data_IF_902292233874
#
_entry.id   IF_902292233874
#
_cell.length_a   1.000
_cell.length_b   1.000
_cell.length_c   1.000
_cell.angle_alpha   90.00
_cell.angle_beta   90.00
_cell.angle_gamma   90.00
#
_symmetry.space_group_name_H-M   'P 1'
#
loop_
_entity.id
_entity.type
_entity.pdbx_description
1 polymer ?
#
# COMPACT_ATOMS: atom_id res chain seq x y z
N UNK A 1 -10.69 -9.17 6.72
CA UNK A 1 -11.83 -9.17 5.71
C UNK A 1 -11.07 -8.39 4.25
N UNK A 2 -11.42 -9.07 3.03
CA UNK A 2 -10.95 -8.64 1.70
C UNK A 2 -11.40 -7.60 0.88
N UNK A 3 -11.20 -6.79 0.42
CA UNK A 3 -11.69 -5.39 -0.08
C UNK A 3 -11.15 -5.35 -1.06
N UNK A 4 -12.29 -4.72 -2.54
CA UNK A 4 -11.38 -4.70 -3.61
C UNK A 4 -11.48 -3.34 -4.56
N UNK A 5 -10.44 -2.97 -4.75
CA UNK A 5 -10.51 -1.39 -5.45
C UNK A 5 -10.14 -1.43 -7.14
N UNK A 6 -10.79 -0.77 -7.39
CA UNK A 6 -10.21 -0.42 -9.43
C UNK A 6 -9.09 0.54 -9.39
N UNK A 7 -7.85 0.40 -10.19
CA UNK A 7 -7.16 1.42 -10.60
C UNK A 7 -7.61 2.63 -11.60
N UNK A 8 -6.99 3.43 -11.83
CA UNK A 8 -7.53 4.13 -13.16
C UNK A 8 -7.22 3.47 -14.19
N UNK A 9 -6.19 3.03 -14.55
CA UNK A 9 -6.16 2.26 -15.66
C UNK A 9 -7.18 0.99 -15.54
N UNK A 10 -8.23 0.56 -14.98
CA UNK A 10 -8.94 -0.53 -14.81
C UNK A 10 -8.35 -1.93 -14.34
N UNK A 11 -7.47 -1.51 -13.83
CA UNK A 11 -6.53 -3.27 -12.99
C UNK A 11 -7.77 -3.23 -11.33
N UNK A 12 -8.21 -4.92 -11.55
CA UNK A 12 -8.63 -4.84 -9.82
C UNK A 12 -8.02 -5.15 -9.17
N UNK A 13 -7.85 -4.92 -7.97
CA UNK A 13 -6.90 -5.00 -6.70
C UNK A 13 -7.63 -5.71 -5.56
N UNK A 14 -7.02 -6.44 -5.05
CA UNK A 14 -7.62 -7.16 -3.77
C UNK A 14 -7.04 -6.66 -2.59
N UNK A 15 -7.36 -6.37 -1.96
CA UNK A 15 -6.71 -5.68 -0.43
C UNK A 15 -6.55 -7.00 0.63
N UNK A 16 -5.72 -7.64 1.01
CA UNK A 16 -5.60 -8.98 2.11
C UNK A 16 -5.32 -8.67 3.09
N UNK A 17 -6.38 -7.85 3.75
CA UNK A 17 -6.14 -7.71 5.26
C UNK A 17 -5.47 -8.98 6.04
N UNK A 18 -6.25 -9.84 6.11
CA UNK A 18 -5.50 -11.24 6.84
C UNK A 18 -4.65 -12.12 6.32
N UNK A 19 -4.50 -11.79 5.20
CA UNK A 19 -3.31 -12.02 3.99
C UNK A 19 -1.83 -11.40 4.11
N UNK A 20 -1.79 -9.97 4.80
CA UNK A 20 -1.45 -9.42 4.78
C UNK A 20 0.00 -8.98 3.61
N UNK A 21 -0.71 -8.63 2.95
CA UNK A 21 -0.70 -8.48 0.92
C UNK A 21 -1.72 -7.82 0.17
N UNK A 22 -1.58 -7.39 -1.09
CA UNK A 22 -2.42 -6.54 -1.87
C UNK A 22 -1.87 -7.38 -2.95
N UNK A 23 -2.93 -8.14 -3.69
CA UNK A 23 -2.81 -9.00 -5.35
C UNK A 23 -3.52 -8.22 -6.08
N UNK A 24 -3.41 -8.18 -7.43
CA UNK A 24 -4.31 -7.97 -8.68
C UNK A 24 -4.95 -8.93 -9.80
N UNK A 25 -5.84 -8.76 -9.98
CA UNK A 25 -6.44 -9.37 -11.36
C UNK A 25 -5.73 -8.70 -12.37
N UNK A 26 -4.44 -9.81 -13.69
CA UNK A 26 -4.43 -9.60 -14.62
C UNK A 26 -5.79 -9.65 -15.38
N UNK A 27 -5.26 -8.56 -17.11
CA UNK A 27 -6.12 -9.02 -18.00
C UNK A 27 -6.84 -10.67 -18.63
N UNK A 28 -5.60 -11.09 -17.97
CA UNK A 28 -5.53 -12.78 -18.69
C UNK A 28 -6.12 -13.29 -17.63
N UNK A 29 -6.95 -12.75 -16.19
CA UNK A 29 -7.23 -13.62 -15.07
C UNK A 29 -6.41 -14.24 -13.83
N UNK A 30 -5.58 -13.59 -14.24
CA UNK A 30 -4.51 -14.49 -13.01
C UNK A 30 -4.43 -13.76 -11.74
N UNK A 31 -4.74 -14.10 -10.57
CA UNK A 31 -4.01 -13.15 -9.52
C UNK A 31 -2.99 -12.92 -8.96
N UNK A 32 -2.45 -11.94 -9.11
CA UNK A 32 -0.78 -11.85 -8.65
C UNK A 32 -0.70 -10.92 -7.83
N UNK A 33 0.54 -11.30 -6.54
CA UNK A 33 0.71 -10.47 -5.62
C UNK A 33 1.70 -9.15 -6.46
N UNK A 34 1.41 -7.84 -5.76
CA UNK A 34 1.97 -6.70 -5.95
C UNK A 34 2.43 -5.63 -4.59
N UNK A 35 1.80 -6.29 -3.76
CA UNK A 35 2.95 -5.77 -2.64
C UNK A 35 2.69 -6.82 -1.60
N UNK A 36 3.26 -7.25 -0.25
CA UNK A 36 3.27 -7.90 0.88
C UNK A 36 3.67 -9.28 0.51
N UNK A 37 4.37 -9.75 1.41
CA UNK A 37 4.94 -11.29 1.14
C UNK A 37 4.06 -12.34 2.08
N UNK A 38 3.26 -11.83 2.90
CA UNK A 38 2.36 -12.89 3.07
C UNK A 38 2.06 -12.96 4.96
N UNK A 39 3.63 -12.20 5.26
CA UNK A 39 4.42 -12.43 6.86
C UNK A 39 3.59 -10.74 7.22
N UNK A 40 3.18 -11.12 8.34
CA UNK A 40 2.79 -9.91 9.20
C UNK A 40 3.86 -9.04 9.72
N UNK A 41 4.20 -8.13 9.92
CA UNK A 41 5.32 -6.88 10.19
C UNK A 41 5.61 -5.82 9.53
N UNK A 42 6.83 -5.62 9.44
CA UNK A 42 7.51 -4.21 8.74
C UNK A 42 8.53 -4.18 8.14
N UNK A 43 9.17 -4.45 7.17
CA UNK A 43 10.49 -4.24 6.58
C UNK A 43 10.52 -3.85 4.81
N UNK A 44 11.40 -3.96 4.29
CA UNK A 44 11.40 -4.02 2.93
C UNK A 44 11.39 -2.30 1.68
N UNK A 45 11.52 -1.56 2.88
CA UNK A 45 11.73 -0.15 2.37
C UNK A 45 13.17 0.20 0.96
N UNK A 46 12.69 0.79 0.21
CA UNK A 46 13.92 0.53 -1.17
C UNK A 46 13.63 -0.51 -1.70
N UNK A 47 13.45 -1.33 -1.35
CA UNK A 47 13.13 -2.99 -2.16
C UNK A 47 11.98 -3.17 -2.97
N UNK A 48 11.60 -4.47 -3.49
CA UNK A 48 10.75 -4.76 -4.33
C UNK A 48 9.19 -5.21 -3.02
N UNK A 49 8.50 -4.09 -3.70
CA UNK A 49 6.98 -4.82 -2.45
C UNK A 49 6.27 -5.86 -2.32
N UNK A 50 6.63 -6.79 -3.51
CA UNK A 50 6.01 -7.96 -3.69
C UNK A 50 7.22 -8.83 -2.33
N UNK A 51 8.33 -8.29 -2.05
CA UNK A 51 9.17 -8.80 -1.16
C UNK A 51 9.25 -8.18 0.49
N UNK A 52 8.48 -7.07 0.74
CA UNK A 52 8.22 -6.52 1.90
C UNK A 52 7.00 -6.99 2.95
N UNK A 53 7.01 -6.53 4.06
CA UNK A 53 6.47 -7.38 4.93
C UNK A 53 5.08 -6.20 5.18
N UNK A 54 4.08 -6.38 5.39
CA UNK A 54 3.12 -5.30 5.67
C UNK A 54 2.09 -6.15 6.54
N UNK A 55 1.14 -5.21 8.02
CA UNK A 55 0.80 -5.49 8.92
C UNK A 55 -0.99 -5.24 8.53
N UNK A 56 -1.88 -6.08 8.55
CA UNK A 56 -2.89 -6.39 8.08
C UNK A 56 -3.54 -4.13 7.21
N UNK A 57 -2.82 -4.73 6.31
CA UNK A 57 -3.31 -3.61 5.26
C UNK A 57 -4.55 -3.81 4.77
N UNK A 58 -4.99 -2.32 4.92
CA UNK A 58 -6.97 -1.96 5.43
C UNK A 58 -7.65 -1.50 3.96
N UNK A 59 -6.38 -0.55 3.33
CA UNK A 59 -6.95 0.09 1.94
C UNK A 59 -6.02 0.86 0.98
N UNK A 60 -6.13 1.08 -0.18
CA UNK A 60 -5.60 1.67 -1.03
C UNK A 60 -5.97 2.22 -1.59
N UNK A 61 -4.91 3.45 -2.20
CA UNK A 61 -5.32 4.37 -3.06
C UNK A 61 -4.27 4.44 -4.53
N UNK A 62 -4.63 5.60 -5.10
CA UNK A 62 -3.59 5.78 -6.64
C UNK A 62 -3.44 7.42 -6.70
N UNK A 63 -2.58 7.30 -7.20
CA UNK A 63 -2.09 8.94 -8.03
C UNK A 63 -2.37 8.56 -9.13
N UNK A 64 -1.90 10.26 -9.97
CA UNK A 64 -2.66 10.09 -10.89
C UNK A 64 -0.67 9.72 -12.26
N UNK A 65 0.43 9.35 -11.09
CA UNK A 65 1.26 9.03 -11.68
C UNK A 65 1.24 7.21 -12.06
N UNK A 66 -0.06 6.45 -11.22
CA UNK A 66 0.01 4.95 -11.46
C UNK A 66 0.80 4.72 -9.41
N UNK A 67 1.67 5.70 -8.53
CA UNK A 67 1.54 5.33 -7.50
C UNK A 67 0.72 4.40 -6.53
N UNK A 68 0.90 3.31 -6.02
CA UNK A 68 -0.35 2.89 -5.18
C UNK A 68 0.08 3.22 -3.60
N UNK A 69 -0.49 4.03 -2.70
CA UNK A 69 -0.51 4.17 -1.16
C UNK A 69 -1.27 3.00 -0.22
N UNK A 70 -0.83 2.05 0.29
CA UNK A 70 -1.69 1.45 1.13
C UNK A 70 -1.32 1.37 2.60
N UNK A 71 -2.37 1.36 3.22
CA UNK A 71 -3.04 1.69 4.92
C UNK A 71 -2.28 0.65 5.16
N UNK A 72 -0.85 0.41 5.73
CA UNK A 72 -0.06 -0.26 6.93
C UNK A 72 -0.51 -0.62 7.44
N UNK A 73 -2.18 -0.76 8.67
CA UNK A 73 -2.32 -0.10 9.55
C UNK A 73 -2.27 -1.13 10.69
N UNK A 74 -1.74 -2.09 10.74
CA UNK A 74 -0.99 -2.94 12.22
C UNK A 74 0.29 -2.06 12.12
N UNK A 75 0.91 -1.55 11.65
CA UNK A 75 2.10 -1.07 11.77
C UNK A 75 2.00 0.31 11.06
N UNK A 76 1.15 1.31 11.47
CA UNK A 76 0.52 2.96 11.81
C UNK A 76 1.48 4.09 10.61
N UNK A 77 1.20 3.01 9.90
CA UNK A 77 2.13 3.88 8.42
C UNK A 77 0.89 3.84 7.33
N UNK A 78 1.29 4.64 6.29
CA UNK A 78 1.04 4.82 5.15
C UNK A 78 2.47 4.27 3.99
N UNK A 79 2.14 3.31 3.60
CA UNK A 79 3.20 3.08 2.76
C UNK A 79 2.78 3.25 1.20
N UNK A 80 4.14 3.60 0.33
CA UNK A 80 3.82 3.85 -1.31
C UNK A 80 4.27 2.90 -2.11
N UNK A 81 4.17 2.20 -3.04
CA UNK A 81 4.52 1.49 -4.15
C UNK A 81 4.60 2.19 -5.55
N UNK A 82 5.66 2.68 -5.67
CA UNK A 82 6.13 3.82 -6.93
C UNK A 82 5.85 2.72 -8.27
N UNK A 83 5.19 3.19 -9.35
CA UNK A 83 5.46 2.95 -10.39
C UNK A 83 6.46 1.65 -10.83
N UNK A 84 7.60 2.05 -10.07
CA UNK A 84 8.72 0.47 -10.48
C UNK A 84 8.55 -0.58 -9.69
N UNK A 85 7.56 -0.71 -8.55
CA UNK A 85 7.21 -1.68 -7.38
C UNK A 85 8.18 -1.54 -6.30
N UNK A 86 8.92 -0.44 -6.25
CA UNK A 86 9.46 -0.11 -4.89
C UNK A 86 8.98 0.62 -4.10
N UNK A 87 8.43 -0.19 -2.68
CA UNK A 87 8.13 0.39 -1.55
C UNK A 87 8.88 1.37 -0.98
N UNK A 88 8.13 2.10 -0.11
CA UNK A 88 8.90 2.85 0.86
C UNK A 88 7.81 3.48 1.76
N UNK A 89 7.70 3.89 3.07
CA UNK A 89 7.16 4.70 4.15
C UNK A 89 7.06 6.06 3.72
N UNK A 90 5.33 6.14 2.86
CA UNK A 90 5.54 8.14 2.86
C UNK A 90 4.84 8.55 3.97
N UNK A 91 4.26 8.10 4.66
CA UNK A 91 3.96 8.82 6.27
C UNK A 91 4.03 7.94 7.26
N UNK A 92 3.58 8.24 8.45
CA UNK A 92 3.53 7.64 9.96
C UNK A 92 5.30 7.12 10.59
N UNK A 93 5.36 7.10 11.61
CA UNK A 93 7.11 6.74 12.38
C UNK A 93 6.59 5.45 12.71
N UNK A 94 5.35 4.64 13.08
CA UNK A 94 4.26 3.28 13.63
C UNK A 94 4.61 3.24 14.89
N UNK A 95 4.44 4.34 15.23
CA UNK A 95 3.89 4.30 16.92
C UNK A 95 2.25 4.07 17.00
N UNK A 96 2.16 3.94 17.09
CA UNK A 96 0.18 3.75 17.81
C UNK A 96 0.14 5.38 18.60
N UNK A 97 -0.64 5.62 18.43
CA UNK A 97 -1.48 7.04 18.79
C UNK A 97 -1.48 8.12 17.50
N UNK A 98 -1.98 9.57 17.96
CA UNK A 98 -1.94 10.44 16.84
C UNK A 98 -0.70 10.99 17.15
N UNK A 99 0.62 10.33 17.11
CA UNK A 99 2.37 10.59 16.99
C UNK A 99 2.08 11.45 15.05
N UNK A 100 1.55 12.79 15.02
CA UNK A 100 1.91 13.63 14.42
C UNK A 100 0.77 14.76 14.55
N UNK A 101 -0.11 15.01 14.93
CA UNK A 101 -0.76 16.11 15.10
C UNK A 101 0.11 17.43 15.18
N UNK A 102 -0.16 18.46 14.01
CA UNK A 102 0.92 19.40 14.10
C UNK A 102 2.31 18.94 13.26
N UNK A 103 2.46 17.82 12.53
CA UNK A 103 3.71 18.19 12.37
C UNK A 103 3.40 18.12 10.68
N UNK A 104 4.51 19.12 9.69
CA UNK A 104 4.59 19.56 8.75
C UNK A 104 4.76 18.37 7.74
N UNK A 105 3.88 17.37 7.40
CA UNK A 105 3.74 16.08 6.45
C UNK A 105 4.22 17.49 4.62
N UNK A 106 5.16 16.99 3.91
CA UNK A 106 5.05 17.43 2.67
C UNK A 106 3.85 17.25 2.06
N UNK A 107 2.97 18.07 1.91
CA UNK A 107 1.11 17.41 1.34
C UNK A 107 1.36 17.52 -0.20
N UNK A 108 2.05 16.63 -0.65
CA UNK A 108 1.86 16.03 -1.67
C UNK A 108 0.35 16.30 -2.02
N UNK A 109 -0.42 17.60 -2.82
CA UNK A 109 -1.64 17.63 -2.93
C UNK A 109 -2.10 16.86 -4.65
N UNK A 110 -2.16 14.78 -4.12
CA UNK A 110 -2.29 14.50 -4.99
C UNK A 110 -3.99 14.67 -5.64
N UNK A 111 -3.88 15.07 -7.36
CA UNK A 111 -5.17 15.38 -7.82
C UNK A 111 -5.78 14.12 -8.08
N UNK A 112 -6.50 13.33 -6.96
CA UNK A 112 -7.26 12.02 -7.18
C UNK A 112 -8.31 12.79 -8.06
N UNK A 113 -8.46 11.81 -9.13
CA UNK A 113 -9.51 12.11 -9.71
C UNK A 113 -10.94 12.16 -8.79
#
# INVERSE_FOLDING_TARGET
MDYLKVSSNGELHIVGMNTNSIRKITKDGKIVKVAGRGYQGYSGDGGPATKAMLKSPLAIAFDSKNNMYITDMGNNRIRKVDAKGIISTFAGSGNFGWAQDGETVEIYLHKFP
#
